data_IF_825984661962
#
_entry.id   IF_825984661962
#
_cell.length_a   1.000
_cell.length_b   1.000
_cell.length_c   1.000
_cell.angle_alpha   90.00
_cell.angle_beta   90.00
_cell.angle_gamma   90.00
#
_symmetry.space_group_name_H-M   'P 1'
#
loop_
_entity.id
_entity.type
_entity.pdbx_description
1 polymer ?
#
# COMPACT_ATOMS: atom_id res chain seq x y z
N UNK A 1 19.18 19.36 30.26
CA UNK A 1 17.70 19.65 29.28
C UNK A 1 18.03 18.24 28.74
N UNK A 2 17.01 17.45 29.49
CA UNK A 2 16.36 15.85 29.14
C UNK A 2 15.80 16.54 27.83
N UNK A 3 16.25 16.94 26.64
CA UNK A 3 15.54 16.59 25.08
C UNK A 3 15.25 14.72 25.17
N UNK A 4 13.79 14.51 25.72
CA UNK A 4 13.77 12.99 25.85
C UNK A 4 12.68 13.39 24.21
N UNK A 5 13.25 12.87 23.06
CA UNK A 5 12.19 12.57 22.19
C UNK A 5 11.48 11.38 22.30
N UNK A 6 10.41 11.48 22.17
CA UNK A 6 9.43 10.31 22.21
C UNK A 6 9.65 9.05 22.31
N UNK A 7 9.14 8.34 23.45
CA UNK A 7 10.25 7.33 23.45
C UNK A 7 9.57 6.25 22.55
N UNK A 8 10.61 5.03 22.38
CA UNK A 8 9.78 4.44 21.29
C UNK A 8 8.89 3.55 21.55
N UNK A 9 8.37 3.44 22.77
CA UNK A 9 6.63 2.75 22.67
C UNK A 9 5.69 3.75 22.90
N UNK A 10 6.06 4.85 22.40
CA UNK A 10 5.14 6.29 22.36
C UNK A 10 4.98 6.09 20.73
N UNK A 11 6.21 6.10 20.15
CA UNK A 11 6.11 5.87 18.70
C UNK A 11 5.41 4.69 18.34
N UNK A 12 5.37 3.62 18.60
CA UNK A 12 4.53 2.01 18.67
C UNK A 12 3.41 2.38 19.10
N UNK A 13 3.18 3.20 20.22
CA UNK A 13 1.98 3.67 20.30
C UNK A 13 0.51 4.22 19.22
N UNK A 14 1.64 5.29 18.77
CA UNK A 14 1.51 6.43 17.59
C UNK A 14 1.41 5.73 16.21
N UNK A 15 2.26 4.69 16.17
CA UNK A 15 1.86 3.72 14.49
C UNK A 15 1.17 2.89 14.68
N UNK A 16 0.17 2.31 15.69
CA UNK A 16 -0.38 1.12 15.81
C UNK A 16 -1.77 1.66 15.30
N UNK A 17 -2.06 2.98 14.81
CA UNK A 17 -3.93 3.11 14.56
C UNK A 17 -3.07 3.29 12.65
N UNK A 18 -1.99 3.65 12.13
CA UNK A 18 -1.66 3.84 11.10
C UNK A 18 -1.42 2.33 10.62
N UNK A 19 -0.88 1.16 11.15
CA UNK A 19 -1.00 0.18 10.97
C UNK A 19 -2.08 -0.40 10.84
N UNK A 20 -2.77 -0.80 11.55
CA UNK A 20 -4.19 -1.20 11.48
C UNK A 20 -4.82 -0.79 10.20
N UNK A 21 -5.49 1.04 9.90
CA UNK A 21 -5.79 1.39 8.88
C UNK A 21 -5.06 0.49 7.60
N UNK A 22 -3.71 0.20 7.39
CA UNK A 22 -3.53 -0.49 6.25
C UNK A 22 -3.47 -1.24 5.97
N UNK A 23 -3.59 -2.33 6.99
CA UNK A 23 -4.30 -3.96 6.92
C UNK A 23 -5.57 -3.73 6.40
N UNK A 24 -6.59 -2.84 7.14
CA UNK A 24 -8.13 -3.05 6.97
C UNK A 24 -8.21 -2.38 5.57
N UNK A 25 -7.14 -1.91 4.99
CA UNK A 25 -7.45 -1.28 3.50
C UNK A 25 -7.02 -2.12 2.55
N UNK A 26 -5.83 -2.65 2.76
CA UNK A 26 -5.29 -4.14 2.25
C UNK A 26 -6.19 -5.10 2.13
N UNK A 27 -7.11 -5.27 3.35
CA UNK A 27 -8.11 -6.72 3.25
C UNK A 27 -9.46 -6.30 2.55
N UNK A 28 -9.54 -4.73 2.99
CA UNK A 28 -10.93 -4.37 1.88
C UNK A 28 -10.58 -4.23 0.19
N UNK A 29 -9.41 -4.25 0.50
CA UNK A 29 -8.82 -3.75 -1.35
C UNK A 29 -9.23 -5.48 -2.07
N UNK A 30 -8.33 -6.11 -1.10
CA UNK A 30 -8.13 -7.94 -1.26
C UNK A 30 -9.83 -8.15 -2.02
N UNK A 31 -10.73 -7.93 -1.15
CA UNK A 31 -12.04 -8.71 -1.00
C UNK A 31 -12.64 -8.10 -2.07
N UNK A 32 -12.88 -6.45 -2.56
CA UNK A 32 -13.25 -6.07 -3.83
C UNK A 32 -12.50 -6.49 -4.64
N UNK A 33 -10.87 -7.12 -4.85
CA UNK A 33 -10.73 -7.53 -6.12
C UNK A 33 -11.29 -8.85 -6.50
N UNK A 34 -11.26 -9.54 -4.80
CA UNK A 34 -12.00 -10.82 -5.53
C UNK A 34 -13.93 -10.85 -5.85
N UNK A 35 -14.05 -9.86 -5.33
CA UNK A 35 -15.59 -9.92 -6.08
C UNK A 35 -15.70 -9.19 -7.17
N UNK A 36 -14.87 -8.03 -7.51
CA UNK A 36 -14.71 -7.86 -8.97
C UNK A 36 -14.49 -9.05 -10.27
N UNK A 37 -15.86 -8.98 -11.13
CA UNK A 37 -15.56 -9.92 -12.20
C UNK A 37 -15.00 -9.17 -13.21
N UNK A 38 -14.54 -8.50 -13.59
CA UNK A 38 -13.34 -8.04 -14.48
C UNK A 38 -12.55 -6.99 -13.75
N UNK A 39 -11.10 -6.98 -14.00
CA UNK A 39 -10.44 -6.09 -13.33
C UNK A 39 -9.45 -5.72 -14.65
N UNK A 40 -9.19 -4.31 -14.19
CA UNK A 40 -8.27 -3.54 -15.52
C UNK A 40 -7.10 -4.41 -15.85
N UNK A 41 -6.75 -4.53 -17.27
CA UNK A 41 -5.78 -5.91 -17.92
C UNK A 41 -6.21 -7.11 -17.38
N UNK A 42 -7.23 -7.17 -16.57
CA UNK A 42 -7.98 -9.05 -16.64
C UNK A 42 -6.74 -9.82 -15.84
N UNK A 43 -6.11 -9.29 -15.41
CA UNK A 43 -4.65 -9.69 -14.49
C UNK A 43 -5.07 -9.88 -12.85
N UNK A 44 -6.19 -10.75 -12.40
CA UNK A 44 -6.43 -10.37 -11.15
C UNK A 44 -5.29 -10.77 -9.97
N UNK A 45 -4.30 -11.52 -10.25
CA UNK A 45 -3.31 -11.89 -9.46
C UNK A 45 -2.14 -10.80 -9.41
N UNK A 46 -2.27 -10.06 -10.51
CA UNK A 46 -1.18 -8.50 -10.89
C UNK A 46 -1.46 -7.63 -9.69
N UNK A 47 -3.24 -7.53 -9.26
CA UNK A 47 -3.61 -6.57 -8.99
C UNK A 47 -3.74 -6.75 -7.41
N UNK A 48 -3.48 -8.11 -6.92
CA UNK A 48 -3.20 -8.62 -5.39
C UNK A 48 -1.70 -8.76 -5.25
N UNK A 49 -0.94 -8.84 -5.92
CA UNK A 49 0.56 -8.52 -6.11
C UNK A 49 1.00 -7.50 -5.59
N UNK A 50 -0.08 -6.31 -6.37
CA UNK A 50 0.51 -4.97 -6.21
C UNK A 50 -0.50 -4.52 -4.95
N UNK A 51 -1.54 -4.77 -4.55
CA UNK A 51 -2.26 -4.53 -3.20
C UNK A 51 -1.04 -4.93 -1.71
N UNK A 52 -0.31 -5.84 -2.09
CA UNK A 52 0.71 -6.92 -1.26
C UNK A 52 1.96 -5.68 -1.46
N UNK A 53 2.49 -5.32 -2.40
CA UNK A 53 3.80 -4.83 -2.63
C UNK A 53 3.72 -3.56 -2.42
N UNK A 54 2.46 -2.40 -2.73
CA UNK A 54 2.74 -0.98 -3.04
C UNK A 54 2.59 -0.53 -1.79
N UNK A 55 2.17 -1.56 -0.58
CA UNK A 55 2.50 -1.12 0.64
C UNK A 55 3.76 -1.19 1.28
N UNK A 56 4.92 -2.06 1.20
CA UNK A 56 6.01 -1.82 0.95
C UNK A 56 6.95 -0.95 -0.03
N UNK A 57 6.54 -0.96 -0.86
CA UNK A 57 7.21 -0.68 -2.15
C UNK A 57 6.45 0.26 -3.42
N UNK A 58 5.07 0.39 -2.61
CA UNK A 58 4.16 1.30 -3.99
C UNK A 58 5.21 2.39 -4.45
N UNK A 59 6.20 3.36 -3.69
CA UNK A 59 6.91 4.32 -4.00
C UNK A 59 7.77 3.69 -5.37
N UNK A 60 8.10 2.78 -5.64
CA UNK A 60 9.16 1.67 -6.61
C UNK A 60 8.14 1.40 -7.85
N UNK A 61 6.47 1.04 -7.34
CA UNK A 61 5.64 0.39 -8.67
C UNK A 61 5.70 1.91 -9.10
N UNK A 62 5.26 3.27 -8.68
CA UNK A 62 4.94 4.55 -9.07
C UNK A 62 6.02 4.65 -10.16
N UNK A 63 7.42 4.35 -9.97
CA UNK A 63 8.92 4.56 -10.65
C UNK A 63 8.81 3.78 -11.93
N UNK A 64 8.20 2.52 -11.91
CA UNK A 64 8.13 1.37 -13.20
C UNK A 64 7.26 1.49 -13.69
N UNK A 65 5.95 2.00 -13.77
CA UNK A 65 5.03 2.39 -14.56
C UNK A 65 5.04 3.88 -14.76
N UNK A 66 5.51 4.59 -14.27
CA UNK A 66 4.90 6.15 -14.30
C UNK A 66 5.79 6.70 -15.79
N UNK A 67 6.39 6.10 -16.71
CA UNK A 67 6.52 6.50 -18.37
C UNK A 67 5.43 6.55 -18.98
N UNK A 68 4.32 7.10 -19.50
CA UNK A 68 3.53 6.79 -20.41
C UNK A 68 4.90 7.40 -21.42
N UNK A 69 4.87 6.60 -22.71
CA UNK A 69 5.36 6.50 -23.57
C UNK A 69 4.71 7.89 -24.45
N UNK A 70 5.28 8.70 -24.52
CA UNK A 70 4.82 10.03 -24.85
C UNK A 70 4.74 9.59 -26.67
N UNK A 71 3.84 9.58 -27.02
CA UNK A 71 3.43 9.06 -28.55
C UNK A 71 3.98 10.44 -29.40
N UNK A 72 5.27 10.27 -30.02
CA UNK A 72 5.90 10.97 -30.77
C UNK A 72 4.87 10.95 -32.40
#
# INVERSE_FOLDING_TARGET
MSGDPLTDSQLLLLALPLVALDVLLRVVALVQLYRAERVRWDSKPLWAALILLVSTFGWLAWFIVGRPSDPA
#
